data_IF_964947056660
#
_entry.id   IF_964947056660
#
_cell.length_a   1.000
_cell.length_b   1.000
_cell.length_c   1.000
_cell.angle_alpha   90.00
_cell.angle_beta   90.00
_cell.angle_gamma   90.00
#
_symmetry.space_group_name_H-M   'P 1'
#
loop_
_entity.id
_entity.type
_entity.pdbx_description
1 polymer ?
#
# COMPACT_ATOMS: atom_id res chain seq x y z
N UNK A 1 4.01 18.89 17.63
CA UNK A 1 2.57 18.17 17.18
C UNK A 1 3.07 16.74 16.62
N UNK A 2 2.78 15.75 17.31
CA UNK A 2 3.01 14.69 16.74
C UNK A 2 1.93 14.13 15.48
N UNK A 3 2.56 13.33 14.49
CA UNK A 3 1.95 13.00 13.43
C UNK A 3 1.10 11.98 13.78
N UNK A 4 -0.18 11.71 13.35
CA UNK A 4 -0.83 10.92 13.09
C UNK A 4 -1.07 9.74 12.04
N UNK A 5 -0.53 8.90 12.46
CA UNK A 5 -0.62 7.39 11.27
C UNK A 5 -1.62 6.40 11.42
N UNK A 6 -1.38 5.59 10.20
CA UNK A 6 -2.63 4.94 10.42
C UNK A 6 -1.43 3.39 9.53
N UNK A 7 -1.44 2.18 9.77
CA UNK A 7 -0.80 0.70 9.43
C UNK A 7 -1.68 0.20 9.15
N UNK A 8 -1.92 0.07 7.83
CA UNK A 8 -3.02 -1.21 6.94
C UNK A 8 -2.80 -2.11 6.55
N UNK A 9 -2.73 -3.33 7.02
CA UNK A 9 -2.41 -4.51 6.40
C UNK A 9 -2.84 -5.78 6.65
N UNK A 10 -2.97 -6.69 5.13
CA UNK A 10 -3.63 -7.86 5.02
C UNK A 10 -3.12 -8.86 5.93
N UNK A 11 -3.72 -9.26 6.62
CA UNK A 11 -2.97 -10.74 8.01
C UNK A 11 -3.11 -11.61 6.53
N UNK A 12 -3.47 -12.12 5.71
CA UNK A 12 -3.83 -13.13 5.06
C UNK A 12 -2.42 -12.84 3.79
N UNK A 13 -1.91 -12.06 3.63
CA UNK A 13 -0.73 -11.63 2.94
C UNK A 13 0.86 -11.73 3.41
N UNK A 14 1.95 -12.67 2.60
CA UNK A 14 3.27 -12.62 3.12
C UNK A 14 3.53 -12.63 4.59
N UNK A 15 4.05 -12.28 5.19
CA UNK A 15 5.13 -11.72 6.78
C UNK A 15 3.97 -10.50 7.78
N UNK A 16 2.52 -10.18 6.65
CA UNK A 16 2.04 -9.78 7.56
C UNK A 16 0.91 -10.20 8.08
N UNK A 17 0.70 -11.20 8.51
CA UNK A 17 0.29 -12.50 9.04
C UNK A 17 0.79 -12.85 9.56
N UNK A 18 1.58 -12.99 9.93
CA UNK A 18 2.48 -13.06 11.54
C UNK A 18 1.95 -12.29 12.60
N UNK A 19 1.78 -12.42 13.66
CA UNK A 19 1.00 -12.54 14.81
C UNK A 19 2.53 -11.34 15.58
N UNK A 20 1.91 -9.96 15.71
CA UNK A 20 2.79 -8.79 16.09
C UNK A 20 3.56 -8.75 14.98
N UNK A 21 3.80 -8.93 13.84
CA UNK A 21 4.76 -8.42 12.94
C UNK A 21 4.95 -6.79 12.25
N UNK A 22 3.45 -6.62 12.19
CA UNK A 22 2.74 -5.20 11.83
C UNK A 22 3.23 -4.36 13.31
N UNK A 23 3.04 -5.00 14.32
CA UNK A 23 2.63 -3.92 15.36
C UNK A 23 4.42 -4.09 16.01
N UNK A 24 5.16 -4.61 15.90
CA UNK A 24 6.89 -4.15 15.70
C UNK A 24 7.46 -2.87 14.64
N UNK A 25 6.50 -3.12 13.07
CA UNK A 25 7.08 -1.92 12.86
C UNK A 25 6.17 -0.42 13.42
N UNK A 26 4.97 -0.76 13.92
CA UNK A 26 4.24 0.07 14.64
C UNK A 26 5.06 0.70 15.81
N UNK A 27 5.25 0.08 16.66
CA UNK A 27 6.71 0.40 18.02
C UNK A 27 7.41 0.47 17.50
N UNK A 28 8.16 0.78 16.12
CA UNK A 28 9.74 0.97 15.59
C UNK A 28 9.05 2.69 15.49
N UNK A 29 8.03 2.73 14.46
CA UNK A 29 7.60 4.35 14.02
C UNK A 29 7.13 4.93 15.26
N UNK A 30 6.65 4.52 16.24
CA UNK A 30 6.19 5.28 17.43
C UNK A 30 7.36 5.77 18.59
N UNK A 31 8.46 4.95 18.38
CA UNK A 31 9.82 5.23 19.12
C UNK A 31 10.40 6.20 18.65
N UNK A 32 10.10 6.41 16.95
CA UNK A 32 10.64 7.49 15.56
C UNK A 32 10.08 8.68 15.85
N UNK A 33 8.73 8.59 17.22
CA UNK A 33 7.42 10.10 17.34
C UNK A 33 6.33 10.01 16.33
N UNK A 34 6.13 9.01 15.79
CA UNK A 34 4.49 9.07 15.29
C UNK A 34 3.46 8.91 16.30
N UNK A 35 2.27 8.97 16.54
CA UNK A 35 1.48 7.90 17.24
C UNK A 35 0.42 7.11 15.90
N UNK A 36 0.89 5.40 15.83
CA UNK A 36 0.76 4.89 15.39
C UNK A 36 -0.69 3.70 15.05
N UNK A 37 -1.40 3.68 14.71
CA UNK A 37 -2.65 2.52 15.30
C UNK A 37 -2.12 1.62 13.95
N UNK A 38 -2.91 0.30 14.01
CA UNK A 38 -2.74 -0.95 13.35
C UNK A 38 -3.50 -1.03 13.30
N UNK A 39 -4.32 -1.16 11.73
CA UNK A 39 -5.65 -1.96 11.25
C UNK A 39 -4.99 -3.29 10.56
N UNK A 40 -6.01 -3.93 10.53
CA UNK A 40 -5.80 -5.01 9.51
C UNK A 40 -6.83 -5.51 8.96
N UNK A 41 -6.81 -5.53 7.48
CA UNK A 41 -7.85 -5.87 6.53
C UNK A 41 -8.83 -7.40 7.07
N UNK A 42 -10.40 -7.37 6.47
CA UNK A 42 -10.92 -8.55 6.83
C UNK A 42 -11.29 -9.19 5.83
N UNK A 43 -11.53 -8.42 4.57
CA UNK A 43 -11.96 -8.85 3.42
C UNK A 43 -10.81 -7.77 2.17
N UNK A 44 -11.37 -8.47 0.94
CA UNK A 44 -10.94 -7.73 -0.02
C UNK A 44 -11.32 -6.32 -0.15
N UNK A 45 -10.81 -5.43 -0.69
CA UNK A 45 -11.18 -3.74 -0.95
C UNK A 45 -11.45 -3.17 0.79
N UNK A 46 -11.12 -4.11 1.91
CA UNK A 46 -11.11 -3.16 3.02
C UNK A 46 -10.07 -1.76 3.30
N UNK A 47 -9.17 -2.58 2.88
CA UNK A 47 -7.94 -0.91 2.76
C UNK A 47 -8.47 0.13 2.13
N UNK A 48 -8.80 -0.17 1.19
CA UNK A 48 -9.94 1.09 0.59
C UNK A 48 -10.87 1.93 1.86
N UNK A 49 -11.49 1.28 2.18
CA UNK A 49 -12.51 1.50 3.22
C UNK A 49 -11.96 1.79 4.00
N UNK A 50 -11.00 1.73 5.08
CA UNK A 50 -9.80 2.20 6.47
C UNK A 50 -8.82 3.37 5.97
N UNK A 51 -8.44 3.46 4.67
CA UNK A 51 -7.93 4.20 3.85
C UNK A 51 -8.64 5.61 3.88
N UNK A 52 -9.90 5.80 3.83
CA UNK A 52 -11.15 6.56 3.30
C UNK A 52 -11.22 7.18 4.87
N UNK A 53 -11.44 6.24 5.86
CA UNK A 53 -11.28 6.92 7.02
C UNK A 53 -10.79 7.51 7.90
N UNK A 54 -9.16 7.00 7.40
CA UNK A 54 -8.18 7.61 8.13
C UNK A 54 -7.88 9.49 7.77
N UNK A 55 -8.57 9.37 6.65
CA UNK A 55 -8.96 11.23 6.28
C UNK A 55 -7.41 11.77 5.85
N UNK A 56 -7.18 12.81 6.09
CA UNK A 56 -5.82 13.64 6.06
C UNK A 56 -4.28 12.95 6.78
N UNK A 57 -4.48 11.65 7.41
CA UNK A 57 -3.39 10.94 8.31
C UNK A 57 -2.41 10.92 6.78
N UNK A 58 -1.47 10.11 8.15
CA UNK A 58 -0.29 9.30 7.10
C UNK A 58 -0.74 8.09 7.19
N UNK A 59 -1.03 7.62 5.63
CA UNK A 59 -1.61 6.41 6.17
C UNK A 59 -0.27 5.77 5.08
N UNK A 60 -0.48 4.44 6.11
CA UNK A 60 1.16 3.30 5.74
C UNK A 60 0.41 2.46 4.89
N UNK A 61 0.32 1.59 3.60
CA UNK A 61 0.36 0.53 3.38
C UNK A 61 1.37 -0.61 3.40
N UNK A 62 0.78 -1.42 4.45
CA UNK A 62 1.83 -2.58 4.50
C UNK A 62 1.54 -4.10 4.14
N UNK A 63 1.86 -3.88 2.76
CA UNK A 63 1.59 -5.03 2.19
C UNK A 63 2.45 -5.06 0.42
N UNK A 64 1.69 -5.88 -0.13
CA UNK A 64 2.30 -5.73 -2.10
C UNK A 64 1.24 -4.95 -2.64
N UNK A 65 1.34 -4.85 -3.81
CA UNK A 65 0.73 -3.98 -4.97
C UNK A 65 -0.40 -4.00 -4.61
N UNK A 66 -1.44 -5.01 -4.58
CA UNK A 66 -2.74 -5.41 -3.99
C UNK A 66 -3.01 -4.07 -2.98
N UNK A 67 -2.22 -4.34 -1.94
CA UNK A 67 -2.86 -3.60 -0.62
C UNK A 67 -2.58 -2.35 -0.94
N UNK A 68 -1.32 -1.72 -1.18
CA UNK A 68 -1.08 -0.37 -1.86
C UNK A 68 -2.14 0.47 -2.98
N UNK A 69 -2.62 -0.51 -3.78
CA UNK A 69 -3.27 -0.35 -4.39
C UNK A 69 -5.07 0.18 -4.04
N UNK A 70 -5.75 -0.32 -3.21
CA UNK A 70 -6.53 -0.59 -2.14
C UNK A 70 -6.37 0.86 -1.66
N UNK A 71 -5.45 0.85 -0.72
CA UNK A 71 -5.13 2.13 0.04
C UNK A 71 -5.31 3.61 -0.68
N UNK A 72 -4.64 3.37 -2.32
CA UNK A 72 -4.63 4.33 -3.04
C UNK A 72 -5.96 4.38 -3.29
N UNK A 73 -7.42 3.97 -3.42
CA UNK A 73 -8.25 3.90 -4.21
C UNK A 73 -8.87 4.85 -2.79
N UNK A 74 -8.71 4.74 -1.42
CA UNK A 74 -9.30 5.15 -0.33
C UNK A 74 -8.78 7.00 0.27
N UNK A 75 -7.62 6.94 0.04
CA UNK A 75 -7.01 8.10 0.37
C UNK A 75 -7.84 9.55 0.05
N UNK A 76 -7.87 10.07 0.78
CA UNK A 76 -7.81 11.83 0.50
C UNK A 76 -6.87 12.06 -0.28
N UNK A 77 -7.18 13.46 -1.06
CA UNK A 77 -6.15 13.92 -2.22
C UNK A 77 -4.90 15.15 -0.88
N UNK A 78 -5.42 15.16 0.23
CA UNK A 78 -4.39 15.61 1.09
C UNK A 78 -3.34 14.68 2.06
N UNK A 79 -3.89 13.03 1.58
CA UNK A 79 -3.04 12.03 2.50
C UNK A 79 -1.88 11.94 2.44
N UNK A 80 -1.00 11.62 2.92
CA UNK A 80 0.29 10.95 3.22
C UNK A 80 0.31 9.86 2.93
N UNK A 81 0.81 9.35 1.72
CA UNK A 81 0.91 7.45 1.79
C UNK A 81 2.73 7.35 2.29
N UNK A 82 2.79 6.27 3.52
CA UNK A 82 4.07 5.54 3.67
C UNK A 82 3.70 4.11 3.10
N UNK A 83 4.87 3.67 2.65
CA UNK A 83 4.56 2.15 1.93
C UNK A 83 5.35 1.67 3.02
N UNK A 84 5.42 0.22 3.42
CA UNK A 84 6.18 -0.57 4.01
C UNK A 84 5.91 -1.96 3.10
N UNK A 85 6.97 -2.43 2.26
CA UNK A 85 7.27 -3.23 0.87
C UNK A 85 7.11 -4.60 1.69
N UNK A 86 6.15 -5.14 2.09
CA UNK A 86 5.61 -6.97 2.67
C UNK A 86 5.43 -7.58 1.63
N UNK A 87 5.15 -7.11 0.70
CA UNK A 87 5.14 -7.67 -0.86
C UNK A 87 6.04 -8.60 -1.66
N UNK A 88 6.22 -9.40 -2.53
CA UNK A 88 7.26 -9.45 -3.97
C UNK A 88 7.59 -8.60 -4.71
N UNK A 89 6.87 -7.98 -5.68
CA UNK A 89 7.10 -6.94 -7.03
C UNK A 89 7.36 -5.78 -5.83
N UNK A 90 6.64 -5.13 -5.25
CA UNK A 90 6.32 -3.63 -4.47
C UNK A 90 6.63 -2.87 -6.10
N UNK A 91 5.79 -3.04 -6.87
CA UNK A 91 6.52 -2.07 -7.86
C UNK A 91 6.41 -0.62 -7.74
N UNK A 92 5.10 0.03 -7.29
CA UNK A 92 5.44 1.48 -6.87
C UNK A 92 6.61 2.20 -6.05
N UNK A 93 6.46 1.10 -5.15
CA UNK A 93 8.07 1.23 -3.82
C UNK A 93 9.56 1.57 -4.70
N UNK A 94 9.61 0.45 -5.87
CA UNK A 94 10.23 0.56 -6.80
C UNK A 94 10.95 1.36 -7.72
N UNK A 95 9.98 1.88 -8.60
CA UNK A 95 9.48 3.02 -9.23
C UNK A 95 9.81 4.72 -8.42
N UNK A 96 9.56 4.56 -7.18
CA UNK A 96 9.69 5.79 -6.04
C UNK A 96 11.07 6.12 -6.00
N UNK A 97 12.11 4.73 -5.93
CA UNK A 97 12.87 4.61 -5.18
C UNK A 97 13.27 4.59 -3.73
N UNK A 98 12.28 3.78 -3.06
CA UNK A 98 11.97 3.24 -1.90
C UNK A 98 13.16 2.22 -1.32
N UNK A 99 13.38 2.13 -0.19
CA UNK A 99 13.81 1.01 0.51
C UNK A 99 12.63 0.22 0.28
N UNK A 100 13.47 -1.34 0.15
CA UNK A 100 12.60 -2.48 -0.39
C UNK A 100 12.43 -3.67 0.78
N UNK A 101 13.77 -3.17 2.04
CA UNK A 101 13.44 -3.82 3.50
C UNK A 101 12.20 -3.07 3.99
N UNK A 102 12.16 -3.84 5.19
CA UNK A 102 10.82 -2.83 5.65
C UNK A 102 11.47 -1.82 6.59
N UNK A 103 12.33 -2.72 7.59
CA UNK A 103 13.29 -1.71 8.35
C UNK A 103 14.20 0.06 7.57
N UNK A 104 14.46 -0.02 6.64
CA UNK A 104 14.61 1.20 5.88
C UNK A 104 13.27 2.30 5.52
N UNK A 105 12.54 1.08 4.96
CA UNK A 105 11.42 2.13 4.91
C UNK A 105 10.42 2.56 5.82
N UNK A 106 10.85 2.07 7.44
CA UNK A 106 10.75 2.66 8.65
C UNK A 106 11.35 3.79 8.53
N UNK A 107 12.22 3.75 8.03
CA UNK A 107 13.37 5.01 8.45
C UNK A 107 12.59 5.99 7.49
N UNK A 108 12.32 5.62 5.96
CA UNK A 108 12.40 6.61 4.87
C UNK A 108 11.10 7.13 5.58
N UNK A 109 10.06 6.36 6.29
CA UNK A 109 8.69 7.13 6.53
C UNK A 109 8.97 8.24 7.99
N UNK A 110 9.99 7.66 8.34
CA UNK A 110 10.19 8.69 9.44
C UNK A 110 10.81 10.21 9.29
N UNK A 111 11.95 9.97 8.37
CA UNK A 111 12.96 11.12 8.13
C UNK A 111 12.37 11.89 6.92
N UNK A 112 11.93 10.60 5.79
CA UNK A 112 11.86 11.40 4.42
C UNK A 112 11.16 12.85 4.14
N UNK A 113 11.47 13.69 3.26
CA UNK A 113 10.22 14.08 2.76
C UNK A 113 9.06 13.68 1.86
N UNK A 114 7.96 14.69 2.79
CA UNK A 114 6.86 14.01 0.94
C UNK A 114 6.66 14.46 0.28
N UNK A 115 6.20 14.29 -1.04
CA UNK A 115 6.55 15.27 -2.41
C UNK A 115 4.67 14.62 -2.84
N UNK A 116 4.73 15.41 -3.40
CA UNK A 116 3.28 15.17 -4.31
C UNK A 116 3.44 14.28 -5.69
N UNK A 117 2.65 13.18 -6.01
CA UNK A 117 2.45 12.52 -6.70
C UNK A 117 1.21 12.64 -7.35
N UNK A 118 0.85 12.32 -8.70
CA UNK A 118 -0.20 12.34 -9.39
C UNK A 118 -0.76 10.98 -9.49
N UNK A 119 -1.93 11.07 -9.79
CA UNK A 119 -2.19 9.27 -9.61
C UNK A 119 -3.23 9.22 -11.28
N UNK A 120 -2.91 8.31 -11.79
CA UNK A 120 -4.54 8.31 -13.13
C UNK A 120 -5.36 7.72 -12.17
N UNK A 121 -6.63 8.03 -12.83
CA UNK A 121 -8.16 8.18 -12.80
C UNK A 121 -8.52 7.03 -14.20
N UNK A 122 -9.66 6.06 -14.32
CA UNK A 122 -9.66 5.23 -14.84
C UNK A 122 -11.08 5.25 -14.45
N UNK A 123 -12.37 5.92 -15.68
CA UNK A 123 -13.80 6.07 -15.16
C UNK A 123 -14.52 4.70 -16.23
N UNK A 124 -15.13 3.62 -15.36
CA UNK A 124 -16.35 3.13 -16.42
C UNK A 124 -17.32 3.63 -17.59
N UNK A 125 -18.32 2.95 -17.82
CA UNK A 125 -18.90 3.26 -18.54
C UNK A 125 -20.29 3.56 -17.61
N UNK A 126 -20.57 3.27 -16.62
CA UNK A 126 -21.13 3.87 -15.52
C UNK A 126 -20.88 4.82 -14.66
N UNK A 127 -20.01 5.44 -14.97
CA UNK A 127 -19.44 6.50 -14.01
C UNK A 127 -18.34 6.04 -13.52
N UNK A 128 -18.06 4.80 -12.83
CA UNK A 128 -17.22 4.52 -11.51
C UNK A 128 -15.91 4.81 -11.58
N UNK A 129 -15.18 5.88 -11.06
CA UNK A 129 -14.40 6.16 -10.33
C UNK A 129 -13.32 4.87 -10.24
N UNK A 130 -11.92 4.47 -10.88
CA UNK A 130 -10.43 3.69 -10.26
C UNK A 130 -9.25 4.49 -10.09
N UNK A 131 -8.53 4.47 -9.46
CA UNK A 131 -7.21 5.02 -9.10
C UNK A 131 -5.98 4.46 -9.62
N UNK A 132 -5.31 4.64 -10.51
CA UNK A 132 -3.72 3.76 -10.61
C UNK A 132 -2.37 4.62 -10.67
N UNK A 133 -1.79 4.43 -9.61
CA UNK A 133 -0.33 5.05 -9.78
C UNK A 133 1.02 4.57 -10.58
N UNK A 134 0.82 3.04 -11.12
CA UNK A 134 1.53 2.48 -12.16
C UNK A 134 0.54 2.75 -13.27
N UNK A 135 0.23 1.71 -14.11
CA UNK A 135 -0.14 1.20 -15.11
C UNK A 135 -1.84 1.07 -15.17
N UNK A 136 -2.30 0.72 -16.36
CA UNK A 136 -3.59 0.70 -16.31
C UNK A 136 -3.50 -0.10 -18.36
N UNK A 137 -4.28 -0.68 -18.12
CA UNK A 137 -4.21 -1.79 -19.63
C UNK A 137 -5.49 -2.24 -19.75
N UNK A 138 -5.36 -2.43 -21.54
CA UNK A 138 -7.21 -2.60 -21.78
C UNK A 138 -6.60 -3.69 -23.08
N UNK A 139 -7.43 -4.63 -23.10
CA UNK A 139 -7.35 -5.73 -24.18
C UNK A 139 -6.44 -6.90 -24.01
N UNK A 140 -5.67 -7.49 -24.76
CA UNK A 140 -5.28 -8.62 -24.71
C UNK A 140 -4.22 -8.81 -24.00
N UNK A 141 -3.39 -7.74 -23.30
CA UNK A 141 -2.50 -7.38 -22.02
C UNK A 141 -3.14 -7.82 -21.08
N UNK A 142 -4.24 -7.04 -20.55
CA UNK A 142 -5.41 -7.22 -19.52
C UNK A 142 -5.90 -8.82 -19.05
N UNK A 143 -6.25 -9.30 -20.23
CA UNK A 143 -6.59 -10.76 -20.26
C UNK A 143 -5.14 -11.96 -19.80
N UNK A 144 -4.13 -11.67 -20.58
CA UNK A 144 -3.24 -12.42 -19.89
C UNK A 144 -2.73 -12.42 -18.52
N UNK A 145 -2.82 -10.67 -18.24
CA UNK A 145 -2.27 -10.65 -16.17
C UNK A 145 -3.82 -10.98 -15.89
N UNK A 146 -4.68 -11.06 -15.68
CA UNK A 146 -6.11 -11.98 -15.75
C UNK A 146 -5.91 -13.02 -15.51
N UNK A 147 -4.87 -14.21 -16.30
CA UNK A 147 -5.44 -15.15 -16.33
C UNK A 147 -3.96 -16.17 -15.85
N UNK A 148 -2.66 -15.11 -15.42
CA UNK A 148 -1.78 -15.73 -14.81
C UNK A 148 -2.62 -15.43 -13.55
N UNK A 149 -2.97 -16.49 -13.36
CA UNK A 149 -3.89 -17.29 -11.50
C UNK A 149 -2.30 -17.42 -10.43
N UNK A 150 -2.91 -17.23 -9.26
CA UNK A 150 -1.82 -17.28 -8.39
C UNK A 150 -0.64 -17.90 -8.41
N UNK A 151 -0.56 -19.31 -8.91
CA UNK A 151 0.59 -20.61 -9.35
C UNK A 151 1.46 -20.08 -10.34
N UNK A 152 0.65 -19.31 -11.34
CA UNK A 152 1.77 -19.00 -12.43
C UNK A 152 2.47 -17.28 -12.07
N UNK A 153 2.20 -16.78 -11.52
CA UNK A 153 3.62 -15.72 -10.69
C UNK A 153 4.47 -16.32 -9.87
N UNK A 154 4.45 -17.76 -9.40
CA UNK A 154 5.35 -18.61 -8.90
C UNK A 154 6.67 -19.18 -9.65
N UNK A 155 6.04 -19.18 -10.92
CA UNK A 155 7.08 -19.61 -12.37
C UNK A 155 8.04 -18.39 -12.90
N UNK A 156 7.08 -17.13 -13.08
CA UNK A 156 7.80 -15.87 -13.67
C UNK A 156 8.68 -15.25 -12.78
N UNK A 157 9.33 -16.14 -11.68
CA UNK A 157 10.77 -16.14 -10.87
C UNK A 157 11.70 -16.44 -11.75
N UNK A 158 12.13 -15.14 -12.74
CA UNK A 158 13.76 -15.80 -13.76
C UNK A 158 14.73 -14.00 -12.88
#
# INVERSE_FOLDING_TARGET
MTTEAVIIGNPNSGSAGDEGYLEGFADTLRAGGLEVEVLNTERPDHATELASAAGDRLVIAAGGDGTVNEVINGLSKDATLGILPLGTANVLARELGLPLDPEGACERILTGDAFRMDVGVATDGEGTERRFACMAGIGFDADVVREVGPRLKRYLRS
#
